data_IF_941092103352
#
_entry.id   IF_941092103352
#
_cell.length_a   1.000
_cell.length_b   1.000
_cell.length_c   1.000
_cell.angle_alpha   90.00
_cell.angle_beta   90.00
_cell.angle_gamma   90.00
#
_symmetry.space_group_name_H-M   'P 1'
#
loop_
_entity.id
_entity.type
_entity.pdbx_description
1 polymer ?
#
# COMPACT_ATOMS: atom_id res chain seq x y z
N UNK A 1 24.61 13.86 -5.07
CA UNK A 1 23.38 13.87 -6.01
C UNK A 1 22.30 14.21 -5.11
N UNK A 2 21.48 15.20 -6.04
CA UNK A 2 19.76 15.57 -5.05
C UNK A 2 19.42 14.56 -5.26
N UNK A 3 18.11 14.44 -4.26
CA UNK A 3 17.23 12.83 -4.43
C UNK A 3 16.23 13.45 -5.55
N UNK A 4 16.21 12.38 -6.02
CA UNK A 4 14.74 12.38 -7.24
C UNK A 4 13.56 11.51 -6.92
N UNK A 5 12.82 12.23 -6.47
CA UNK A 5 11.64 11.97 -5.69
C UNK A 5 9.91 11.83 -6.91
N UNK A 6 10.83 12.00 -8.15
CA UNK A 6 9.71 12.12 -9.08
C UNK A 6 9.17 10.55 -9.97
N UNK A 7 7.63 11.09 -10.37
CA UNK A 7 7.04 10.03 -10.88
C UNK A 7 7.65 9.05 -12.11
N UNK A 8 8.44 10.56 -13.02
CA UNK A 8 9.56 10.28 -13.79
C UNK A 8 10.69 9.27 -13.68
N UNK A 9 11.58 9.32 -12.21
CA UNK A 9 12.28 8.37 -11.83
C UNK A 9 11.64 7.22 -10.86
N UNK A 10 10.42 6.91 -10.80
CA UNK A 10 9.45 5.97 -10.08
C UNK A 10 9.55 4.68 -11.12
N UNK A 11 8.86 5.20 -12.55
CA UNK A 11 9.06 5.01 -13.63
C UNK A 11 10.08 4.38 -13.74
N UNK A 12 11.18 4.80 -13.93
CA UNK A 12 12.53 3.51 -14.59
C UNK A 12 12.76 2.83 -13.42
N UNK A 13 12.83 3.16 -12.01
CA UNK A 13 12.66 2.03 -10.83
C UNK A 13 11.63 1.06 -11.50
N UNK A 14 10.43 1.00 -11.41
CA UNK A 14 9.30 -0.14 -11.97
C UNK A 14 9.78 -0.58 -12.50
N UNK A 15 10.14 -0.24 -14.09
CA UNK A 15 10.90 -0.59 -15.44
C UNK A 15 11.84 -1.63 -15.02
N UNK A 16 12.70 -1.16 -14.35
CA UNK A 16 13.89 -1.73 -13.91
C UNK A 16 13.41 -3.52 -13.16
N UNK A 17 12.78 -2.98 -12.10
CA UNK A 17 12.26 -4.24 -11.41
C UNK A 17 11.09 -4.83 -12.03
N UNK A 18 10.61 -4.82 -12.93
CA UNK A 18 9.75 -6.15 -13.47
C UNK A 18 10.26 -6.29 -14.93
N UNK A 19 11.57 -5.24 -15.57
CA UNK A 19 12.43 -6.50 -16.17
C UNK A 19 13.27 -7.68 -15.45
N UNK A 20 13.45 -8.09 -14.35
CA UNK A 20 14.21 -8.55 -13.47
C UNK A 20 13.75 -9.57 -12.54
N UNK A 21 12.68 -9.03 -11.90
CA UNK A 21 11.79 -9.27 -10.64
C UNK A 21 10.26 -9.47 -10.49
N UNK A 22 9.94 -11.10 -10.74
CA UNK A 22 8.32 -11.11 -10.35
C UNK A 22 7.87 -10.09 -9.39
N UNK A 23 6.64 -9.35 -8.94
CA UNK A 23 6.49 -8.91 -8.12
C UNK A 23 5.06 -9.80 -7.40
N UNK A 24 5.69 -9.55 -5.82
CA UNK A 24 4.28 -10.03 -5.21
C UNK A 24 4.04 -8.67 -4.03
N UNK A 25 2.49 -9.07 -3.67
CA UNK A 25 1.92 -8.35 -2.55
C UNK A 25 2.28 -9.08 -1.08
N UNK A 26 1.85 -8.33 -0.42
CA UNK A 26 2.61 -8.92 0.98
C UNK A 26 1.52 -9.72 1.56
N UNK A 27 0.25 -10.13 0.82
CA UNK A 27 -1.07 -11.14 1.31
C UNK A 27 -0.28 -12.68 0.58
N UNK A 28 -0.14 -12.21 -0.92
CA UNK A 28 0.54 -13.23 -1.19
C UNK A 28 2.06 -14.41 -0.75
N UNK A 29 2.68 -13.01 -0.17
CA UNK A 29 4.01 -13.83 0.32
C UNK A 29 3.69 -14.24 1.89
N UNK A 30 2.47 -14.28 2.54
CA UNK A 30 1.35 -15.11 3.29
C UNK A 30 0.90 -16.89 3.36
N UNK A 31 0.30 -16.04 2.18
CA UNK A 31 -0.74 -17.27 1.83
C UNK A 31 0.26 -18.73 1.32
N UNK A 32 1.64 -18.68 1.89
CA UNK A 32 2.34 -20.05 2.00
C UNK A 32 2.52 -21.09 -0.15
N UNK A 33 1.97 -20.25 -0.98
CA UNK A 33 2.11 -20.89 -2.37
C UNK A 33 3.86 -20.84 -1.92
N UNK A 34 4.52 -21.41 -2.93
CA UNK A 34 5.83 -21.64 -3.67
C UNK A 34 6.19 -20.29 -4.29
N UNK A 35 7.12 -19.84 -3.58
CA UNK A 35 7.63 -18.64 -3.49
C UNK A 35 8.20 -18.58 -5.16
N UNK A 36 8.83 -17.72 -5.79
CA UNK A 36 9.80 -17.31 -6.80
C UNK A 36 11.46 -17.55 -6.01
N UNK A 37 12.30 -17.87 -6.72
CA UNK A 37 13.77 -17.82 -5.95
C UNK A 37 14.23 -16.74 -5.89
N UNK A 38 13.69 -15.47 -6.90
CA UNK A 38 13.72 -13.94 -6.79
C UNK A 38 12.26 -13.34 -6.95
N UNK A 39 12.34 -12.35 -5.83
CA UNK A 39 11.16 -11.65 -6.07
C UNK A 39 11.45 -9.85 -5.64
N UNK A 40 10.48 -9.02 -5.97
CA UNK A 40 10.69 -7.91 -5.21
C UNK A 40 9.14 -7.39 -4.70
N UNK A 41 9.16 -7.13 -3.55
CA UNK A 41 8.15 -6.51 -2.92
C UNK A 41 7.35 -5.15 -2.88
N UNK A 42 6.64 -4.80 -2.81
CA UNK A 42 6.52 -3.40 -3.08
C UNK A 42 5.57 -2.66 -2.05
N UNK A 43 5.86 -1.85 -1.11
CA UNK A 43 4.80 -1.52 -0.13
C UNK A 43 5.21 -0.12 0.01
N UNK A 44 4.26 1.11 -0.14
CA UNK A 44 3.84 2.55 0.32
C UNK A 44 3.05 2.57 1.54
N UNK A 45 3.64 3.17 2.18
CA UNK A 45 3.25 3.67 3.29
C UNK A 45 2.34 5.34 3.44
N UNK A 46 0.80 5.04 3.09
CA UNK A 46 0.46 6.69 2.68
C UNK A 46 0.15 7.44 4.00
N UNK A 47 0.84 8.32 4.32
CA UNK A 47 0.86 8.98 5.40
C UNK A 47 0.11 10.44 5.49
N UNK A 48 -0.06 11.14 4.06
CA UNK A 48 -0.08 12.51 3.97
C UNK A 48 -1.09 12.66 2.81
N UNK A 49 -0.86 11.99 1.62
CA UNK A 49 -1.88 12.52 0.63
C UNK A 49 -2.17 11.27 -0.32
N UNK A 50 -3.49 11.08 -0.45
CA UNK A 50 -4.16 9.45 -0.92
C UNK A 50 -4.10 10.03 -2.41
N UNK A 51 -4.20 10.93 -2.92
CA UNK A 51 -3.99 11.29 -4.40
C UNK A 51 -2.36 10.98 -4.90
N UNK A 52 -1.43 11.19 -4.21
CA UNK A 52 -0.44 10.80 -4.31
C UNK A 52 -0.31 9.61 -5.01
N UNK A 53 -0.54 8.67 -4.04
CA UNK A 53 -0.73 7.12 -4.04
C UNK A 53 -0.78 6.99 -5.72
N UNK A 54 -2.23 7.54 -5.82
CA UNK A 54 -2.88 7.03 -6.92
C UNK A 54 -2.14 6.72 -8.11
N UNK A 55 -1.31 8.24 -7.95
CA UNK A 55 -0.19 8.22 -9.24
C UNK A 55 0.82 7.18 -9.26
N UNK A 56 1.47 7.29 -7.79
CA UNK A 56 2.20 5.74 -8.12
C UNK A 56 1.42 4.53 -8.08
N UNK A 57 0.47 3.93 -7.43
CA UNK A 57 -0.28 2.99 -8.39
C UNK A 57 -0.87 2.89 -9.92
N UNK A 58 -1.20 4.01 -10.29
CA UNK A 58 -1.19 4.05 -11.77
C UNK A 58 0.45 3.46 -12.70
N UNK A 59 1.47 4.21 -12.01
CA UNK A 59 2.53 4.17 -12.56
C UNK A 59 3.17 2.43 -12.28
N UNK A 60 3.03 1.85 -11.00
CA UNK A 60 3.16 0.31 -11.13
C UNK A 60 2.10 -0.75 -12.01
N UNK A 61 0.84 -0.18 -12.39
CA UNK A 61 -0.36 -0.65 -13.03
C UNK A 61 0.66 -1.08 -14.56
N UNK A 62 1.31 0.09 -15.12
CA UNK A 62 1.70 0.22 -16.15
C UNK A 62 2.47 -0.56 -16.65
N UNK A 63 3.56 -1.52 -15.54
CA UNK A 63 4.60 -2.29 -15.68
C UNK A 63 4.23 -3.40 -15.25
N UNK A 64 2.58 -3.85 -14.38
CA UNK A 64 2.13 -5.02 -14.27
C UNK A 64 2.51 -5.30 -12.69
N UNK A 65 3.17 -4.75 -11.93
CA UNK A 65 3.57 -4.55 -10.55
C UNK A 65 2.43 -4.31 -9.83
N UNK A 66 2.18 -5.37 -8.84
CA UNK A 66 1.41 -5.88 -7.63
C UNK A 66 2.12 -5.18 -6.27
N UNK A 67 1.84 -4.23 -5.90
CA UNK A 67 2.41 -3.67 -4.68
C UNK A 67 1.20 -3.87 -3.43
N UNK A 68 1.81 -3.32 -2.22
CA UNK A 68 0.80 -3.27 -1.03
C UNK A 68 0.56 -1.80 -0.53
N UNK A 69 -0.40 -1.04 -0.55
CA UNK A 69 -0.79 -0.21 0.03
C UNK A 69 -1.18 0.02 1.38
N UNK A 70 -0.73 0.72 2.51
CA UNK A 70 -1.63 1.25 4.05
C UNK A 70 -1.31 2.56 3.88
N UNK A 71 -2.82 2.80 3.91
CA UNK A 71 -3.49 4.09 4.38
C UNK A 71 -3.92 4.21 5.78
N UNK A 72 -3.18 5.19 6.28
CA UNK A 72 -3.07 6.24 7.84
C UNK A 72 -4.61 6.35 7.63
N UNK A 73 -5.30 5.32 9.14
CA UNK A 73 -6.53 6.52 9.36
C UNK A 73 -6.80 7.63 10.06
N UNK A 74 -6.76 8.31 8.87
CA UNK A 74 -6.87 9.85 8.99
C UNK A 74 -7.94 10.14 8.05
N UNK A 75 -8.93 11.84 8.47
CA UNK A 75 -9.55 12.21 7.66
C UNK A 75 -9.17 12.83 6.42
N UNK A 76 -7.91 12.76 6.14
CA UNK A 76 -6.72 13.19 5.07
C UNK A 76 -6.42 12.26 3.97
N UNK A 77 -6.15 10.92 4.46
CA UNK A 77 -5.62 10.31 4.07
C UNK A 77 -6.41 8.78 3.89
N UNK A 78 -7.62 8.96 4.64
CA UNK A 78 -8.50 7.64 4.27
C UNK A 78 -9.55 8.20 3.44
N UNK A 79 -9.47 7.96 2.03
CA UNK A 79 -9.82 8.39 1.06
C UNK A 79 -10.73 6.83 0.28
N UNK A 80 -11.62 6.84 0.85
CA UNK A 80 -12.38 5.16 0.51
C UNK A 80 -11.94 4.99 -1.08
N UNK A 81 -12.71 6.03 -1.98
CA UNK A 81 -12.64 6.11 -3.20
C UNK A 81 -11.30 5.58 -3.86
N UNK A 82 -10.28 6.88 -3.69
CA UNK A 82 -9.09 6.44 -4.15
C UNK A 82 -8.50 4.66 -3.68
N UNK A 83 -9.02 4.10 -2.38
CA UNK A 83 -8.41 3.05 -1.86
C UNK A 83 -9.28 1.45 -2.80
N UNK A 84 -10.12 2.10 -3.35
CA UNK A 84 -11.23 1.14 -4.24
C UNK A 84 -10.41 1.20 -5.63
N UNK A 85 -9.47 2.36 -5.53
CA UNK A 85 -9.20 2.41 -7.23
C UNK A 85 -8.19 1.81 -7.60
N UNK A 86 -7.37 1.59 -5.97
CA UNK A 86 -5.85 0.90 -6.20
C UNK A 86 -6.02 -0.21 -6.38
N UNK A 87 -7.23 -1.10 -5.17
CA UNK A 87 -7.78 -2.28 -5.39
C UNK A 87 -8.23 -2.98 -6.47
N UNK A 88 -8.75 -2.17 -7.06
CA UNK A 88 -8.64 -2.13 -9.04
C UNK A 88 -8.08 -2.23 -9.71
N UNK A 89 -6.91 -1.55 -9.53
CA UNK A 89 -5.64 -2.13 -9.90
C UNK A 89 -4.80 -3.62 -9.99
N UNK A 90 -5.21 -4.14 -8.80
CA UNK A 90 -4.87 -5.51 -8.70
C UNK A 90 -3.96 -5.08 -7.20
N UNK A 91 -3.55 -3.94 -6.82
CA UNK A 91 -2.66 -3.75 -5.70
C UNK A 91 -3.69 -3.98 -4.12
N UNK A 92 -2.57 -4.38 -3.11
CA UNK A 92 -3.24 -5.32 -2.22
C UNK A 92 -3.55 -3.56 -1.52
N UNK A 93 -4.07 -3.40 -0.38
CA UNK A 93 -4.79 -2.34 0.23
C UNK A 93 -5.06 -2.67 1.68
N UNK A 94 -4.32 -2.15 2.65
CA UNK A 94 -4.46 -1.97 4.15
C UNK A 94 -4.65 -0.86 4.61
N UNK A 95 -4.75 -1.24 6.30
CA UNK A 95 -5.02 -0.09 6.34
C UNK A 95 -3.17 -0.09 7.58
N UNK A 96 -2.59 1.23 7.78
CA UNK A 96 -2.01 1.72 8.62
C UNK A 96 -2.29 1.80 9.78
N UNK A 97 -2.03 0.48 10.91
CA UNK A 97 -3.05 0.35 12.66
C UNK A 97 -1.91 0.85 13.23
N UNK A 98 -2.19 2.18 14.14
CA UNK A 98 -1.38 3.34 14.94
C UNK A 98 -2.00 2.68 16.56
N UNK A 99 -3.05 2.02 16.60
CA UNK A 99 -3.52 1.41 17.81
C UNK A 99 -2.69 1.35 18.96
N UNK A 100 -1.70 0.24 18.64
CA UNK A 100 -0.11 0.27 20.25
C UNK A 100 -0.07 1.87 20.55
N UNK A 101 0.48 2.32 19.49
CA UNK A 101 1.12 3.43 19.32
C UNK A 101 0.55 4.60 20.40
N UNK A 102 -0.43 4.72 19.95
CA UNK A 102 -1.66 5.92 20.39
C UNK A 102 -1.92 5.00 22.20
N UNK A 103 -1.72 4.00 22.50
CA UNK A 103 -1.79 3.29 23.61
C UNK A 103 -0.83 3.06 24.59
N UNK A 104 0.19 3.87 24.35
CA UNK A 104 1.23 3.57 25.43
C UNK A 104 2.06 2.39 25.73
N UNK A 105 1.30 1.18 25.05
CA UNK A 105 1.56 0.25 25.88
C UNK A 105 0.58 -0.46 27.07
N UNK A 106 -0.96 0.43 26.70
CA UNK A 106 -2.15 -0.08 27.51
C UNK A 106 -2.81 -1.15 26.69
N UNK A 107 -2.81 -2.50 27.19
CA UNK A 107 -3.19 -3.33 26.46
C UNK A 107 -4.90 -3.79 26.63
N UNK A 108 -5.16 -2.41 27.14
CA UNK A 108 -7.04 -2.50 28.29
C UNK A 108 -7.47 -1.02 27.58
N UNK A 109 -6.98 -0.57 26.33
CA UNK A 109 -7.53 0.76 25.88
C UNK A 109 -8.29 0.70 25.11
N UNK A 110 -9.90 0.12 25.59
CA UNK A 110 -10.93 -0.08 24.20
C UNK A 110 -10.83 0.91 22.97
N UNK A 111 -11.31 0.12 22.09
CA UNK A 111 -11.71 0.60 20.63
C UNK A 111 -12.77 1.43 20.40
N UNK A 112 -12.48 2.58 20.66
CA UNK A 112 -13.57 3.76 20.05
C UNK A 112 -12.91 4.53 19.39
N UNK A 113 -12.65 4.09 18.23
CA UNK A 113 -12.75 5.48 17.42
C UNK A 113 -13.74 5.22 16.29
N UNK A 114 -14.80 5.78 16.54
CA UNK A 114 -15.80 5.45 15.40
C UNK A 114 -15.50 5.65 14.34
N UNK A 115 -15.84 4.64 13.31
CA UNK A 115 -15.98 4.86 12.17
C UNK A 115 -16.26 3.24 11.37
N UNK A 116 -17.53 2.43 11.83
CA UNK A 116 -17.99 1.43 11.34
C UNK A 116 -17.55 1.20 9.99
N UNK A 117 -17.26 0.83 9.53
CA UNK A 117 -16.85 -0.29 8.11
C UNK A 117 -18.33 -0.78 7.56
N UNK A 118 -19.29 -0.56 7.17
CA UNK A 118 -20.14 -1.34 6.59
C UNK A 118 -19.65 -1.81 5.05
N UNK A 119 -18.95 -2.13 5.07
CA UNK A 119 -18.72 -3.53 3.81
C UNK A 119 -19.54 -4.79 3.82
N UNK A 120 -20.63 -4.59 3.16
CA UNK A 120 -21.83 -5.60 2.85
C UNK A 120 -21.00 -7.06 2.64
N UNK A 121 -21.68 -8.56 2.91
CA UNK A 121 -21.40 -9.62 2.17
C UNK A 121 -21.43 -9.57 0.53
#
# INVERSE_FOLDING_TARGET
MPLDFTLTKFRALCSAIAQHYPTLTLAEYFEGAELPDRFAMMRHDIDRRAGSALGTAMVEQEFGIRATYYFRMNGIVFQPEIMREIEGMEHEVGYHYEVLGKAKGDETGRIHSGMEWQGRE
#
